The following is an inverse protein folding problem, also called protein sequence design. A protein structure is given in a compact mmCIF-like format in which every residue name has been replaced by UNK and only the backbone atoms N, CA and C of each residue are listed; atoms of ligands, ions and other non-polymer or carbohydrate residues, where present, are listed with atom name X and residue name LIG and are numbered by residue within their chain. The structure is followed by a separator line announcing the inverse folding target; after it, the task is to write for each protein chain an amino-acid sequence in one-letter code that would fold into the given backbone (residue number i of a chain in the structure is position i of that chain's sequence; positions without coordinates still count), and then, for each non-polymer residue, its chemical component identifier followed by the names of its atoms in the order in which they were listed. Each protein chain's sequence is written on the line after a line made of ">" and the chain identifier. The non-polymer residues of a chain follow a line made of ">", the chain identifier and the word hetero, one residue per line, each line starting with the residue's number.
data_IF_292571345795
#
_entry.id   IF_292571345795
#
_cell.length_a   1.000
_cell.length_b   1.000
_cell.length_c   1.000
_cell.angle_alpha   90.00
_cell.angle_beta   90.00
_cell.angle_gamma   90.00
#
_symmetry.space_group_name_H-M   'P 1'
#
loop_
_entity.id
_entity.type
_entity.pdbx_description
1 polymer ?
#
# COMPACT_ATOMS: atom_id res chain seq x y z
N UNK A 1 -13.79 -7.30 -0.86
CA UNK A 1 -13.64 -6.82 -2.54
C UNK A 1 -13.28 -7.84 -3.28
N UNK A 2 -12.82 -8.76 -3.14
CA UNK A 2 -12.78 -9.81 -4.21
C UNK A 2 -14.21 -10.55 -4.62
N UNK A 3 -15.36 -10.48 -4.12
CA UNK A 3 -16.41 -10.98 -4.45
C UNK A 3 -16.59 -10.56 -5.76
N UNK A 4 -17.72 -11.50 -6.12
CA UNK A 4 -18.06 -11.18 -7.60
C UNK A 4 -19.52 -9.46 -7.18
N UNK A 5 -19.56 -8.60 -8.30
CA UNK A 5 -20.37 -6.91 -7.73
C UNK A 5 -19.84 -6.09 -7.19
N UNK A 6 -18.15 -6.19 -6.47
CA UNK A 6 -17.86 -5.34 -6.32
C UNK A 6 -17.38 -3.85 -6.76
N UNK A 7 -17.89 -3.12 -6.80
CA UNK A 7 -17.66 -1.97 -7.03
C UNK A 7 -17.88 -0.24 -6.39
N UNK A 8 -18.12 1.00 -6.68
CA UNK A 8 -18.30 1.88 -6.16
C UNK A 8 -19.40 2.02 -5.00
N UNK A 9 -20.29 1.56 -5.58
CA UNK A 9 -21.62 1.63 -4.55
C UNK A 9 -21.23 0.82 -3.38
N UNK A 10 -20.73 -0.68 -3.63
CA UNK A 10 -20.47 -1.84 -2.52
C UNK A 10 -19.26 -1.17 -1.51
N UNK A 11 -18.38 -0.12 -2.35
CA UNK A 11 -17.27 -0.18 -1.52
C UNK A 11 -17.98 1.49 -0.78
N UNK A 12 -19.02 2.23 -1.58
CA UNK A 12 -19.39 3.08 -0.49
C UNK A 12 -20.17 2.60 0.75
N UNK A 13 -21.08 1.86 0.81
CA UNK A 13 -21.98 1.12 1.54
C UNK A 13 -20.89 0.42 2.97
N UNK A 14 -19.86 0.09 2.68
CA UNK A 14 -19.01 -0.61 3.50
C UNK A 14 -18.48 0.60 4.07
N UNK A 15 -17.55 2.07 3.67
CA UNK A 15 -17.14 3.05 3.90
C UNK A 15 -18.22 4.01 4.89
N UNK A 16 -19.44 3.69 4.73
CA UNK A 16 -21.33 4.17 5.35
C UNK A 16 -21.25 3.61 6.90
N UNK A 17 -20.79 2.43 6.80
CA UNK A 17 -20.60 1.76 8.18
C UNK A 17 -19.61 1.67 9.08
N UNK A 18 -18.25 2.09 8.11
CA UNK A 18 -16.57 2.44 9.26
C UNK A 18 -17.34 3.14 10.20
N UNK A 19 -16.73 3.03 11.43
CA UNK A 19 -17.17 4.19 12.54
C UNK A 19 -16.42 5.64 12.21
N UNK A 20 -17.22 6.57 12.31
CA UNK A 20 -16.65 7.90 12.17
C UNK A 20 -15.49 8.17 12.84
N UNK A 21 -14.80 9.15 13.00
CA UNK A 21 -13.81 9.92 14.30
C UNK A 21 -14.13 11.14 14.60
N UNK A 22 -14.60 12.27 13.83
CA UNK A 22 -14.66 13.32 14.04
C UNK A 22 -15.93 13.86 12.56
N UNK A 23 -16.47 15.46 12.94
CA UNK A 23 -17.03 16.10 11.91
C UNK A 23 -16.06 17.42 12.22
N UNK A 24 -15.71 17.99 11.33
CA UNK A 24 -14.83 19.29 11.17
C UNK A 24 -15.61 20.41 10.99
N UNK A 25 -15.93 21.47 11.81
CA UNK A 25 -17.00 22.79 11.87
C UNK A 25 -16.82 23.82 12.76
N UNK A 26 -16.46 24.97 11.57
CA UNK A 26 -15.84 26.54 12.54
C UNK A 26 -14.82 26.15 13.00
N UNK A 27 -13.86 25.52 12.39
CA UNK A 27 -12.15 25.35 12.83
C UNK A 27 -12.48 24.82 14.12
N UNK A 28 -13.09 23.69 14.50
CA UNK A 28 -12.88 22.81 15.53
C UNK A 28 -13.18 21.45 15.11
N UNK A 29 -12.41 20.69 15.54
CA UNK A 29 -12.83 18.98 15.73
C UNK A 29 -13.95 18.80 16.69
N UNK A 30 -15.17 17.87 15.62
CA UNK A 30 -16.46 17.57 17.12
C UNK A 30 -15.73 16.21 16.96
N UNK A 31 -15.87 15.28 18.05
CA UNK A 31 -15.78 14.23 18.00
C UNK A 31 -17.30 13.46 17.58
N UNK A 32 -16.65 11.99 16.81
CA UNK A 32 -17.86 11.65 16.02
C UNK A 32 -17.49 10.32 16.81
N UNK A 33 -16.17 10.14 17.44
CA UNK A 33 -15.88 8.36 17.36
C UNK A 33 -16.71 7.55 17.68
N UNK A 34 -16.57 6.19 17.36
CA UNK A 34 -18.06 5.28 17.38
C UNK A 34 -19.47 5.92 16.73
N UNK A 35 -19.73 6.88 16.01
CA UNK A 35 -20.82 6.87 15.31
C UNK A 35 -21.33 6.83 14.05
N UNK A 36 -21.88 6.97 13.46
CA UNK A 36 -22.38 6.41 11.88
C UNK A 36 -22.54 7.46 10.81
N UNK A 37 -21.72 7.57 9.58
CA UNK A 37 -22.09 8.54 8.83
C UNK A 37 -23.44 8.06 8.24
N UNK A 38 -24.01 7.07 7.86
CA UNK A 38 -25.11 6.76 7.88
C UNK A 38 -26.08 7.59 8.16
N UNK A 39 -26.07 7.61 9.59
CA UNK A 39 -26.90 8.48 10.75
C UNK A 39 -26.52 9.89 10.56
N UNK A 40 -25.54 10.27 9.93
CA UNK A 40 -24.82 11.48 9.68
C UNK A 40 -25.85 11.97 8.31
N UNK A 41 -25.90 11.35 7.23
CA UNK A 41 -26.66 11.40 5.94
C UNK A 41 -28.20 11.93 6.40
N UNK A 42 -29.03 10.82 7.48
CA UNK A 42 -29.77 11.45 8.13
C UNK A 42 -30.44 12.76 8.38
N UNK A 43 -29.41 13.39 8.96
CA UNK A 43 -29.19 14.38 9.91
C UNK A 43 -29.20 13.40 11.51
N UNK A 44 -28.80 12.51 11.54
CA UNK A 44 -29.44 11.84 13.16
C UNK A 44 -27.89 11.35 13.86
N UNK A 45 -26.93 12.23 13.62
CA UNK A 45 -25.99 12.19 13.84
C UNK A 45 -25.43 12.53 15.52
N UNK A 46 -25.24 12.33 16.51
CA UNK A 46 -25.30 12.36 18.51
C UNK A 46 -24.65 13.83 18.12
N UNK A 47 -23.11 13.64 17.48
CA UNK A 47 -22.02 14.92 17.71
C UNK A 47 -23.03 15.96 16.77
N UNK A 48 -23.40 16.05 16.09
CA UNK A 48 -24.44 17.11 15.28
C UNK A 48 -25.65 16.92 14.96
N UNK A 49 -26.40 16.96 16.08
CA UNK A 49 -28.20 16.72 15.38
C UNK A 49 -28.43 17.69 14.69
N UNK A 50 -29.38 17.03 13.62
CA UNK A 50 -29.89 17.82 12.79
C UNK A 50 -29.24 18.02 11.46
N UNK A 51 -28.11 18.63 11.66
CA UNK A 51 -26.71 18.35 10.53
C UNK A 51 -27.09 17.46 9.83
N UNK A 52 -26.63 17.73 8.60
CA UNK A 52 -26.29 16.70 7.00
C UNK A 52 -24.73 16.83 6.40
N UNK A 53 -24.41 15.54 6.30
CA UNK A 53 -22.88 15.96 6.00
C UNK A 53 -22.64 16.85 4.38
N UNK A 54 -21.30 17.46 4.48
CA UNK A 54 -21.18 18.59 3.21
C UNK A 54 -20.35 17.40 2.61
N UNK A 55 -19.93 17.78 1.11
CA UNK A 55 -18.51 16.79 0.74
C UNK A 55 -17.27 16.74 1.08
N UNK A 56 -16.91 17.91 2.45
CA UNK A 56 -15.45 17.81 3.27
C UNK A 56 -15.97 16.68 3.91
N UNK A 57 -17.33 16.59 4.81
CA UNK A 57 -16.97 15.38 5.64
C UNK A 57 -16.64 14.03 5.43
N UNK A 58 -17.41 13.92 4.02
CA UNK A 58 -17.35 12.43 3.18
C UNK A 58 -15.83 12.39 3.13
N UNK A 59 -15.15 13.29 2.65
CA UNK A 59 -13.77 13.46 2.50
C UNK A 59 -12.91 12.93 3.38
N UNK A 60 -13.28 13.55 4.41
CA UNK A 60 -12.28 13.32 6.06
C UNK A 60 -12.40 11.85 6.26
N UNK A 61 -14.14 11.85 6.51
CA UNK A 61 -14.35 10.35 7.13
C UNK A 61 -13.69 9.29 5.95
N UNK A 62 -13.21 9.08 4.21
CA UNK A 62 -12.69 8.76 4.00
C UNK A 62 -11.07 8.53 3.72
N UNK A 63 -10.66 9.47 4.44
CA UNK A 63 -9.39 9.61 5.21
C UNK A 63 -8.92 8.90 6.45
N UNK A 64 -10.00 8.86 7.04
CA UNK A 64 -9.54 8.14 8.62
C UNK A 64 -9.88 6.27 8.35
N UNK A 65 -10.04 6.23 7.09
CA UNK A 65 -9.66 4.58 6.48
C UNK A 65 -8.20 4.10 6.92
N UNK A 66 -8.13 2.81 6.91
CA UNK A 66 -6.78 2.70 6.75
C UNK A 66 -6.74 1.01 6.49
N UNK A 67 -7.09 0.44 5.21
CA UNK A 67 -6.77 -0.88 4.43
C UNK A 67 -5.38 -0.86 4.07
N UNK A 68 -4.96 -1.73 3.30
CA UNK A 68 -4.38 -2.27 2.79
C UNK A 68 -3.97 -0.99 1.27
N UNK A 69 -4.71 -1.28 0.64
CA UNK A 69 -5.31 -0.25 -0.32
C UNK A 69 -6.85 0.15 -0.22
N UNK A 70 -6.34 1.87 -0.28
CA UNK A 70 -7.48 2.64 0.10
C UNK A 70 -8.06 3.49 -1.47
N UNK A 71 -9.44 3.67 -1.47
CA UNK A 71 -10.02 4.14 -2.53
C UNK A 71 -10.67 5.50 -2.31
N UNK A 72 -10.62 6.62 -2.87
CA UNK A 72 -10.72 7.97 -2.73
C UNK A 72 -11.30 8.08 -4.09
N UNK A 73 -10.89 9.09 -4.89
CA UNK A 73 -11.03 9.51 -6.23
C UNK A 73 -9.96 9.56 -6.87
N UNK A 74 -8.71 8.82 -6.01
CA UNK A 74 -7.62 7.74 -6.48
C UNK A 74 -7.56 6.39 -5.63
N UNK A 75 -6.66 5.16 -6.12
CA UNK A 75 -5.91 4.86 -5.55
C UNK A 75 -4.86 4.62 -5.22
N UNK A 76 -4.96 4.88 -3.18
CA UNK A 76 -3.53 4.54 -2.16
C UNK A 76 -2.83 3.12 -2.12
N UNK A 77 -1.81 2.72 -2.16
CA UNK A 77 -0.96 1.59 -1.81
C UNK A 77 -0.29 2.10 -0.75
N UNK A 78 -0.65 1.41 0.31
CA UNK A 78 -0.51 1.75 1.63
C UNK A 78 0.60 0.71 2.69
N UNK A 79 1.42 -0.26 1.81
CA UNK A 79 1.68 -1.27 2.60
C UNK A 79 3.41 -1.21 2.69
N UNK A 80 3.36 -0.24 2.28
CA UNK A 80 5.31 -0.22 2.17
C UNK A 80 5.83 0.69 3.55
N UNK A 81 7.04 0.08 4.38
CA UNK A 81 7.87 1.36 4.72
C UNK A 81 8.46 1.87 4.06
N UNK A 82 8.62 3.20 5.12
CA UNK A 82 9.79 4.60 4.70
C UNK A 82 10.91 3.70 4.72
N UNK A 83 12.33 4.47 3.92
CA UNK A 83 13.32 3.84 3.40
C UNK A 83 13.75 4.92 2.64
N UNK A 84 15.26 4.74 2.65
CA UNK A 84 16.33 5.36 1.86
C UNK A 84 15.93 6.14 0.39
N UNK A 85 16.11 7.40 -0.08
CA UNK A 85 15.58 7.97 -1.30
C UNK A 85 15.35 6.59 -2.57
N UNK A 86 16.07 5.58 -2.76
CA UNK A 86 16.19 4.80 -3.69
C UNK A 86 14.94 3.88 -3.44
N UNK A 87 15.01 3.77 -2.47
CA UNK A 87 13.34 3.26 -1.91
C UNK A 87 12.21 3.74 -2.57
N UNK A 88 12.36 5.04 -2.01
CA UNK A 88 11.05 6.33 -2.30
C UNK A 88 10.60 6.57 -3.66
N UNK A 89 11.89 6.18 -4.48
CA UNK A 89 11.76 6.43 -6.25
C UNK A 89 11.18 4.75 -6.74
N UNK A 90 11.14 4.24 -6.04
CA UNK A 90 11.21 2.59 -6.32
C UNK A 90 9.86 2.15 -6.21
N UNK A 91 9.22 2.70 -5.03
CA UNK A 91 7.67 2.57 -5.14
C UNK A 91 6.73 2.63 -5.65
N UNK A 92 6.99 3.60 -6.21
CA UNK A 92 5.79 4.87 -7.12
C UNK A 92 6.20 3.72 -8.27
N UNK A 93 7.60 3.85 -8.86
CA UNK A 93 7.77 2.92 -10.09
C UNK A 93 7.49 1.42 -10.03
N UNK A 94 7.71 0.91 -9.06
CA UNK A 94 6.79 -0.68 -8.86
C UNK A 94 5.49 -0.45 -9.60
N UNK A 95 4.66 0.30 -8.58
CA UNK A 95 3.06 -0.15 -8.74
C UNK A 95 2.83 0.79 -9.76
N UNK A 96 3.46 2.15 -10.38
CA UNK A 96 3.07 2.32 -12.11
C UNK A 96 3.13 1.29 -12.88
N UNK A 97 4.27 0.62 -12.53
CA UNK A 97 4.74 -0.19 -14.05
C UNK A 97 3.53 -1.47 -14.02
N UNK A 98 2.87 -1.88 -12.54
CA UNK A 98 2.12 -2.98 -12.68
C UNK A 98 0.65 -2.32 -13.27
N UNK A 99 0.44 -1.10 -13.20
CA UNK A 99 -0.81 -0.73 -12.99
C UNK A 99 -1.58 0.04 -14.18
N UNK A 100 -0.42 0.81 -14.93
CA UNK A 100 -0.29 1.87 -15.56
C UNK A 100 -0.41 1.31 -17.23
N UNK A 101 -0.17 -0.40 -17.42
CA UNK A 101 0.03 -0.35 -18.49
C UNK A 101 -1.15 -1.82 -18.44
N UNK A 102 -2.11 -1.87 -19.68
CA UNK A 102 -3.08 -2.83 -19.69
C UNK A 102 -2.52 -4.31 -19.70
N UNK A 103 -1.53 -4.42 -20.58
CA UNK A 103 -0.89 -5.92 -20.82
C UNK A 103 -0.20 -6.33 -19.11
N UNK A 104 0.60 -5.52 -18.62
CA UNK A 104 1.21 -5.87 -17.22
C UNK A 104 0.04 -5.70 -16.07
N UNK A 105 -0.69 -5.02 -15.62
CA UNK A 105 -2.06 -5.03 -15.15
C UNK A 105 -2.59 -6.65 -15.13
N UNK A 106 -3.14 -6.84 -16.56
CA UNK A 106 -3.22 -8.13 -17.07
C UNK A 106 -2.98 -9.49 -16.52
N UNK A 107 -1.62 -9.79 -16.61
CA UNK A 107 -0.29 -10.86 -15.80
C UNK A 107 -0.01 -10.27 -14.45
N UNK A 108 -0.29 -9.33 -13.93
CA UNK A 108 -0.28 -8.96 -12.56
C UNK A 108 -1.47 -9.74 -11.99
N UNK A 109 -2.60 -9.31 -12.56
CA UNK A 109 -3.90 -10.44 -12.08
C UNK A 109 -3.72 -11.65 -12.44
N UNK A 110 -2.90 -11.98 -13.18
CA UNK A 110 -3.08 -13.63 -13.60
C UNK A 110 -2.05 -14.37 -12.46
N UNK A 111 -1.00 -13.50 -11.84
CA UNK A 111 0.07 -13.96 -10.87
C UNK A 111 -1.15 -14.19 -9.37
N UNK A 112 -2.19 -13.81 -9.73
CA UNK A 112 -2.72 -13.26 -7.87
C UNK A 112 -4.70 -13.93 -7.92
N UNK A 113 -5.04 -14.17 -9.17
CA UNK A 113 -6.30 -14.19 -9.25
C UNK A 113 -6.90 -15.39 -8.68
N UNK A 114 -5.88 -16.64 -8.17
CA UNK A 114 -6.57 -17.69 -7.55
C UNK A 114 -6.22 -17.99 -6.48
N UNK A 115 -6.13 -16.68 -5.59
CA UNK A 115 -5.88 -16.18 -4.25
C UNK A 115 -7.11 -16.38 -3.74
N UNK A 116 -6.94 -16.88 -2.14
CA UNK A 116 -7.90 -16.98 -1.61
C UNK A 116 -8.08 -15.97 -0.66
N UNK A 117 -9.11 -15.46 0.34
CA UNK A 117 -8.89 -15.05 1.36
C UNK A 117 -7.99 -15.07 2.19
N UNK A 118 -8.22 -16.81 2.52
CA UNK A 118 -7.08 -16.92 3.21
C UNK A 118 -5.76 -16.75 3.10
N UNK A 119 -5.37 -17.03 1.72
CA UNK A 119 -4.33 -16.71 1.08
C UNK A 119 -3.61 -15.01 1.62
N UNK A 120 -4.81 -14.39 1.06
CA UNK A 120 -4.41 -12.93 1.45
C UNK A 120 -4.13 -12.55 3.54
N UNK A 121 -4.85 -13.33 4.09
CA UNK A 121 -4.50 -12.99 5.30
C UNK A 121 -3.57 -13.56 6.14
N UNK A 122 -3.09 -15.24 5.21
CA UNK A 122 -1.86 -15.79 5.67
C UNK A 122 -0.66 -14.80 5.51
N UNK A 123 -0.75 -14.33 4.22
CA UNK A 123 0.61 -13.46 3.82
C UNK A 123 0.42 -11.86 4.55
N UNK A 124 -0.89 -11.68 4.86
CA UNK A 124 -0.65 -10.46 5.61
C UNK A 124 0.13 -10.57 6.88
N UNK A 125 -0.46 -11.78 7.55
CA UNK A 125 0.38 -12.09 8.86
C UNK A 125 1.89 -12.41 9.18
N UNK A 126 2.59 -12.90 7.69
CA UNK A 126 3.53 -13.47 7.94
C UNK A 126 4.72 -13.29 7.07
N UNK A 127 3.99 -12.18 6.07
CA UNK A 127 5.46 -11.32 5.42
C UNK A 127 6.25 -10.64 6.42
N UNK A 128 5.03 -9.72 7.32
CA UNK A 128 6.19 -9.20 8.40
C UNK A 128 7.28 -9.34 9.11
N UNK A 129 7.30 -11.19 8.98
CA UNK A 129 7.74 -11.89 10.06
C UNK A 129 8.54 -12.44 9.23
N UNK A 130 8.88 -13.12 8.02
CA UNK A 130 9.38 -13.88 7.14
C UNK A 130 9.99 -13.41 5.90
N UNK A 131 9.60 -12.29 5.75
CA UNK A 131 10.01 -11.06 4.84
C UNK A 131 9.69 -11.72 3.42
N UNK A 132 11.01 -11.75 2.29
CA UNK A 132 10.77 -12.62 0.95
C UNK A 132 11.22 -14.13 1.64
N UNK A 133 11.07 -14.75 2.56
CA UNK A 133 11.57 -16.37 2.27
C UNK A 133 10.27 -16.65 2.79
N UNK A 134 8.94 -15.97 3.05
CA UNK A 134 7.84 -16.28 3.91
C UNK A 134 6.99 -17.66 2.57
N UNK A 135 6.84 -19.00 3.16
CA UNK A 135 6.26 -19.96 2.21
C UNK A 135 4.96 -19.74 1.57
N UNK A 136 4.80 -20.01 0.39
CA UNK A 136 3.30 -19.66 -0.50
C UNK A 136 3.51 -20.41 -1.30
N UNK A 137 2.00 -21.65 -1.45
CA UNK A 137 1.66 -22.54 -2.34
C UNK A 137 3.27 -22.78 -3.22
N UNK A 138 4.02 -23.37 -2.51
CA UNK A 138 5.12 -24.56 -2.64
C UNK A 138 6.35 -24.14 -2.88
N UNK A 139 5.92 -22.26 -3.05
CA UNK A 139 7.46 -21.56 -3.47
C UNK A 139 7.27 -20.75 -2.26
N UNK A 140 8.30 -19.69 -2.23
CA UNK A 140 8.64 -18.65 -1.63
C UNK A 140 7.54 -17.53 -1.70
N UNK A 141 7.39 -16.84 -0.80
CA UNK A 141 6.69 -14.97 -1.49
C UNK A 141 7.67 -14.42 -2.46
N UNK A 142 9.09 -14.60 -2.21
CA UNK A 142 10.67 -14.14 -3.19
C UNK A 142 9.88 -14.63 -4.66
N UNK A 143 9.53 -15.71 -4.87
CA UNK A 143 9.38 -16.09 -6.21
C UNK A 143 8.49 -15.12 -7.08
N UNK A 144 6.75 -14.89 -6.12
CA UNK A 144 6.38 -14.04 -6.43
C UNK A 144 6.50 -12.77 -6.69
N UNK A 145 7.40 -12.19 -5.55
CA UNK A 145 8.36 -10.43 -5.83
C UNK A 145 9.14 -10.31 -7.08
N UNK A 146 9.61 -12.07 -7.56
CA UNK A 146 10.78 -11.46 -8.51
C UNK A 146 9.43 -11.51 -9.59
N UNK A 147 8.56 -12.22 -10.47
CA UNK A 147 7.78 -11.98 -11.43
C UNK A 147 7.43 -11.10 -11.24
N UNK A 148 6.45 -10.54 -9.99
CA UNK A 148 6.09 -9.02 -10.06
C UNK A 148 7.41 -7.93 -10.43
N UNK A 149 8.14 -7.84 -9.88
CA UNK A 149 9.19 -6.92 -10.26
C UNK A 149 9.39 -6.82 -12.13
N UNK A 150 9.70 -8.34 -12.38
CA UNK A 150 9.83 -8.13 -13.88
C UNK A 150 8.74 -7.80 -15.08
N UNK A 151 7.23 -7.67 -14.01
CA UNK A 151 6.07 -7.28 -14.75
C UNK A 151 5.71 -5.55 -14.45
N UNK A 152 6.63 -5.38 -13.45
CA UNK A 152 6.64 -3.67 -13.11
C UNK A 152 7.48 -3.17 -14.04
N UNK A 153 8.60 -3.94 -14.29
CA UNK A 153 9.67 -3.41 -15.16
C UNK A 153 9.08 -3.26 -16.90
N UNK A 154 8.79 -4.43 -17.28
CA UNK A 154 8.09 -4.67 -18.98
C UNK A 154 6.68 -3.38 -18.77
N UNK A 155 5.96 -3.15 -17.73
CA UNK A 155 4.65 -1.90 -17.76
C UNK A 155 5.57 -0.51 -18.12
N UNK A 156 6.74 -0.39 -17.17
CA UNK A 156 7.34 0.83 -17.45
C UNK A 156 7.98 0.83 -19.04
N UNK A 157 8.73 -0.12 -19.30
CA UNK A 157 9.23 -0.19 -20.99
C UNK A 157 8.06 0.37 -21.86
N UNK A 158 6.84 -0.61 -21.39
CA UNK A 158 6.02 -0.22 -22.34
C UNK A 158 5.40 1.39 -22.59
N UNK A 159 5.17 1.91 -21.39
CA UNK A 159 4.93 2.88 -20.90
C UNK A 159 5.82 4.10 -21.85
N UNK A 160 7.10 4.15 -22.01
CA UNK A 160 8.24 4.31 -22.83
C UNK A 160 8.72 5.98 -22.11
N UNK A 161 8.68 6.10 -20.92
CA UNK A 161 7.92 7.63 -20.47
C UNK A 161 10.22 7.97 -20.02
N UNK A 162 10.71 9.03 -21.29
CA UNK A 162 12.00 9.21 -21.37
C UNK A 162 11.95 10.29 -19.97
N UNK A 163 13.50 10.24 -19.79
CA UNK A 163 13.84 11.43 -18.78
C UNK A 163 14.43 12.01 -19.82
N UNK A 164 15.31 13.24 -19.41
CA UNK A 164 16.08 14.16 -20.16
C UNK A 164 17.17 13.78 -21.16
N UNK A 165 17.49 12.50 -20.70
CA UNK A 165 19.15 12.13 -21.29
C UNK A 165 18.74 10.81 -21.66
N UNK A 166 17.28 9.79 -21.84
CA UNK A 166 16.82 9.10 -22.75
C UNK A 166 16.05 7.98 -22.20
N UNK A 167 16.78 7.92 -21.15
CA UNK A 167 16.11 6.77 -20.59
C UNK A 167 15.08 6.67 -20.00
N UNK A 168 14.20 5.26 -19.69
CA UNK A 168 13.01 5.40 -19.20
C UNK A 168 12.99 4.78 -17.83
N UNK A 169 12.03 5.16 -17.11
CA UNK A 169 11.58 4.94 -15.76
C UNK A 169 12.04 3.35 -15.28
N UNK A 170 12.32 2.31 -16.00
CA UNK A 170 12.93 1.17 -15.44
C UNK A 170 14.07 0.59 -14.35
N UNK A 171 14.69 2.01 -14.55
CA UNK A 171 16.16 1.94 -13.80
C UNK A 171 15.49 2.13 -12.41
N UNK A 172 14.50 2.34 -12.13
CA UNK A 172 13.98 2.92 -10.53
C UNK A 172 13.92 1.54 -10.17
N UNK A 173 13.76 0.59 -10.58
CA UNK A 173 13.34 -1.00 -10.02
C UNK A 173 14.59 -1.76 -9.72
N UNK A 174 15.75 -1.05 -10.03
CA UNK A 174 17.02 -1.91 -9.87
C UNK A 174 17.45 -1.84 -8.37
N UNK A 175 16.59 -1.14 -7.84
CA UNK A 175 17.04 -1.62 -6.28
C UNK A 175 15.81 -2.68 -6.04
N UNK A 176 14.52 -3.00 -6.50
CA UNK A 176 13.54 -4.05 -5.94
C UNK A 176 14.08 -5.23 -6.96
N UNK A 177 14.63 -5.34 -8.20
CA UNK A 177 15.29 -6.06 -8.74
C UNK A 177 16.53 -6.76 -7.89
N UNK A 178 17.51 -5.94 -7.39
CA UNK A 178 18.55 -6.62 -6.32
C UNK A 178 18.05 -6.70 -5.07
N UNK A 179 17.02 -6.84 -4.54
CA UNK A 179 16.63 -7.45 -3.61
C UNK A 179 16.23 -8.46 -3.35
N UNK A 180 14.96 -8.77 -4.39
CA UNK A 180 14.59 -10.20 -4.86
C UNK A 180 16.19 -11.09 -5.46
N UNK A 181 17.11 -11.14 -6.09
CA UNK A 181 18.01 -11.37 -6.45
C UNK A 181 18.53 -12.27 -5.52
N UNK A 182 18.91 -11.24 -4.58
CA UNK A 182 19.50 -11.27 -3.03
C UNK A 182 18.80 -12.24 -2.08
N UNK A 183 17.31 -12.58 -2.21
CA UNK A 183 16.59 -12.56 -1.39
C UNK A 183 16.26 -11.96 -0.26
N UNK A 184 16.74 -10.89 -0.11
CA UNK A 184 17.07 -10.10 1.10
C UNK A 184 16.47 -8.28 1.17
N UNK A 185 15.20 -8.81 2.31
CA UNK A 185 14.84 -7.05 2.65
C UNK A 185 16.08 -6.25 3.62
N UNK A 186 15.56 -4.94 3.19
CA UNK A 186 16.37 -3.42 4.18
C UNK A 186 16.44 -4.24 5.56
N UNK A 187 14.88 -4.49 5.97
CA UNK A 187 15.36 -5.01 7.58
C UNK A 187 16.66 -6.36 7.91
N UNK A 188 16.74 -6.83 7.39
CA UNK A 188 17.67 -8.26 7.43
C UNK A 188 19.15 -7.13 6.95
N UNK A 189 19.15 -6.34 6.13
CA UNK A 189 20.63 -5.64 6.22
C UNK A 189 21.14 -4.63 7.79
N UNK A 190 19.90 -4.52 8.08
CA UNK A 190 20.04 -3.45 9.50
C UNK A 190 20.41 -4.77 10.50
N UNK A 191 19.50 -6.17 10.46
CA UNK A 191 19.97 -7.01 11.54
C UNK A 191 21.17 -7.30 11.27
N UNK A 192 21.48 -7.68 10.22
CA UNK A 192 23.11 -8.01 10.37
C UNK A 192 24.10 -7.17 10.57
N UNK A 193 23.95 -5.45 10.33
CA UNK A 193 24.85 -5.18 11.30
C UNK A 193 24.55 -4.64 12.58
N UNK A 194 23.39 -4.97 12.96
CA UNK A 194 23.11 -4.74 14.63
C UNK A 194 23.69 -5.88 15.07
N UNK A 195 23.70 -7.42 15.03
CA UNK A 195 24.17 -8.55 14.94
C UNK A 195 25.68 -8.10 15.40
N UNK A 196 26.62 -7.93 14.06
CA UNK A 196 27.81 -7.56 13.46
C UNK A 196 28.51 -6.04 14.01
N UNK A 197 28.67 -5.58 12.76
CA UNK A 197 29.53 -4.33 13.17
C UNK A 197 28.77 -3.32 14.02
N UNK A 198 27.72 -3.16 14.36
CA UNK A 198 27.47 -2.48 16.02
C UNK A 198 27.75 -3.01 16.86
N UNK A 199 27.53 -4.33 17.03
CA UNK A 199 27.51 -5.25 18.52
C UNK A 199 26.70 -5.11 19.25
N UNK A 200 25.64 -4.87 18.74
CA UNK A 200 24.16 -4.68 19.31
C UNK A 200 23.59 -3.28 19.77
N UNK A 201 24.43 -2.42 19.38
CA UNK A 201 24.23 -1.33 19.42
C UNK A 201 23.58 -0.61 18.01
N UNK A 202 22.13 0.22 18.20
CA UNK A 202 21.30 0.23 17.50
C UNK A 202 21.61 2.37 16.97
N UNK A 203 22.42 2.83 17.60
CA UNK A 203 23.26 4.39 17.69
C UNK A 203 23.35 4.82 16.11
N UNK A 204 23.86 3.34 15.34
CA UNK A 204 24.41 3.94 14.49
C UNK A 204 23.50 4.11 13.07
N UNK A 205 22.45 3.44 13.46
CA UNK A 205 21.17 3.63 12.63
C UNK A 205 20.61 5.17 12.02
N UNK A 206 20.99 6.16 12.86
CA UNK A 206 20.79 7.46 12.93
C UNK A 206 21.67 8.38 11.95
N UNK A 207 22.70 7.68 12.05
CA UNK A 207 23.82 8.38 11.07
C UNK A 207 24.25 7.67 9.68
N UNK A 208 23.62 6.47 9.36
CA UNK A 208 23.70 5.73 8.52
C UNK A 208 22.51 5.20 7.90
N UNK A 209 21.37 5.82 8.06
CA UNK A 209 20.36 5.94 7.57
C UNK A 209 19.76 7.21 7.43
N UNK A 210 20.73 7.86 7.47
CA UNK A 210 20.05 9.25 7.81
C UNK A 210 19.81 10.14 6.17
N UNK A 211 19.14 11.16 6.01
CA UNK A 211 18.48 11.61 4.76
C UNK A 211 19.43 12.69 4.26
#
# INVERSE_FOLDING_TARGET
>A
VFEDGMGFERNVDHVLDVPMYFVYRGGKYIDASGQSFRDFLDGRLPALPGEKPRLGDWADHLSTLFPEVRLKRFLEMRGADGGPWKSLCALPAFWVGLLYDDTALDAAWDLVKDWTLEDHRYLRAEVPKQALHTPFHGRTVNAVAHQAVELAAEGLKARNRLDGQGDNESHFLALLRSRVEREKCPAEYLLDDFHGRWGGNIDPIFTECAY
#
